data_IF_066709340284
#
_entry.id   IF_066709340284
#
_cell.length_a   1.000
_cell.length_b   1.000
_cell.length_c   1.000
_cell.angle_alpha   90.00
_cell.angle_beta   90.00
_cell.angle_gamma   90.00
#
_symmetry.space_group_name_H-M   'P 1'
#
loop_
_entity.id
_entity.type
_entity.pdbx_description
1 polymer ?
#
# COMPACT_ATOMS: atom_id res chain seq x y z
N UNK A 1 22.72 14.24 41.36
CA UNK A 1 22.90 13.43 40.87
C UNK A 1 21.89 13.51 39.58
N UNK A 2 21.52 14.11 38.93
CA UNK A 2 20.52 14.15 37.88
C UNK A 2 20.83 13.00 36.81
N UNK A 3 20.17 11.84 36.82
CA UNK A 3 20.06 10.83 35.41
C UNK A 3 19.13 11.34 34.67
N UNK A 4 19.84 12.00 33.26
CA UNK A 4 18.66 12.32 32.04
C UNK A 4 18.26 10.94 31.69
N UNK A 5 17.09 10.71 31.34
CA UNK A 5 16.54 9.25 30.60
C UNK A 5 16.44 9.63 29.19
N UNK A 6 17.20 9.05 28.28
CA UNK A 6 16.84 9.35 27.08
C UNK A 6 16.06 8.60 26.67
N UNK A 7 15.07 8.69 26.07
CA UNK A 7 14.14 7.62 25.35
C UNK A 7 14.37 7.95 23.63
N UNK A 8 14.43 7.02 23.19
CA UNK A 8 14.77 6.46 21.74
C UNK A 8 13.18 6.04 21.21
N UNK A 9 12.80 7.16 20.34
CA UNK A 9 11.30 7.13 19.57
C UNK A 9 11.31 6.16 18.26
N UNK A 10 11.40 4.96 18.20
CA UNK A 10 11.34 4.53 16.74
C UNK A 10 10.00 4.65 15.90
N UNK A 11 10.34 5.58 15.23
CA UNK A 11 9.15 6.14 14.26
C UNK A 11 8.54 4.39 13.31
N UNK A 12 7.57 4.17 13.86
CA UNK A 12 6.88 3.05 13.04
C UNK A 12 6.57 3.63 11.32
N UNK A 13 7.14 3.55 10.49
CA UNK A 13 6.68 3.71 9.59
C UNK A 13 5.78 2.94 8.69
N UNK A 14 4.62 3.45 9.04
CA UNK A 14 3.51 2.76 8.19
C UNK A 14 4.05 3.12 6.53
N UNK A 15 3.74 2.12 5.77
CA UNK A 15 3.64 1.81 4.47
C UNK A 15 2.67 1.98 3.60
N UNK A 16 2.13 2.62 3.05
CA UNK A 16 0.78 3.12 1.93
C UNK A 16 0.85 2.49 0.84
N UNK A 17 -0.06 1.42 0.74
CA UNK A 17 0.52 1.01 -0.57
C UNK A 17 -0.88 0.92 -2.02
N UNK A 18 -0.96 1.32 -2.42
CA UNK A 18 -1.98 1.56 -3.77
C UNK A 18 -1.64 0.51 -4.53
N UNK A 19 -3.15 -0.28 -4.83
CA UNK A 19 -3.25 -1.29 -6.00
C UNK A 19 -4.19 -0.56 -6.87
N UNK A 20 -4.04 -0.81 -8.19
CA UNK A 20 -5.19 -0.17 -8.85
C UNK A 20 -5.49 -1.06 -10.19
N UNK A 21 -6.41 -2.07 -9.76
CA UNK A 21 -6.94 -2.76 -10.79
C UNK A 21 -8.34 -3.35 -11.19
N UNK A 22 -8.95 -3.22 -12.68
CA UNK A 22 -9.97 -3.91 -13.16
C UNK A 22 -10.82 -4.88 -13.00
N UNK A 23 -10.00 -5.76 -12.93
CA UNK A 23 -10.39 -7.50 -12.30
C UNK A 23 -9.90 -7.86 -11.25
N UNK A 24 -11.43 -8.03 -10.33
CA UNK A 24 -11.45 -8.54 -8.97
C UNK A 24 -10.51 -9.43 -8.73
N UNK A 25 -10.77 -10.71 -9.43
CA UNK A 25 -9.52 -11.74 -9.12
C UNK A 25 -8.12 -11.41 -8.89
N UNK A 26 -7.38 -10.68 -9.97
CA UNK A 26 -6.40 -10.24 -10.06
C UNK A 26 -5.69 -9.23 -8.97
N UNK A 27 -6.97 -8.75 -8.03
CA UNK A 27 -6.58 -7.50 -7.54
C UNK A 27 -6.46 -8.71 -6.19
N UNK A 28 -7.64 -9.19 -5.87
CA UNK A 28 -7.38 -10.68 -4.99
C UNK A 28 -5.72 -11.05 -4.78
N UNK A 29 -5.37 -11.76 -5.96
CA UNK A 29 -4.20 -11.92 -6.24
C UNK A 29 -2.79 -11.22 -5.83
N UNK A 30 -2.75 -10.13 -6.05
CA UNK A 30 -2.04 -9.03 -6.30
C UNK A 30 -1.80 -8.89 -4.62
N UNK A 31 -3.45 -8.43 -3.76
CA UNK A 31 -3.33 -8.30 -2.71
C UNK A 31 -2.92 -9.49 -1.65
N UNK A 32 -3.14 -10.63 -1.72
CA UNK A 32 -2.12 -11.13 -1.50
C UNK A 32 -1.03 -11.94 -1.43
N UNK A 33 -0.69 -11.51 -2.59
CA UNK A 33 1.08 -11.47 -2.19
C UNK A 33 1.86 -10.19 -1.77
N UNK A 34 0.78 -9.06 -1.91
CA UNK A 34 1.84 -8.07 -1.09
C UNK A 34 1.72 -8.64 0.71
N UNK A 35 0.83 -8.91 1.09
CA UNK A 35 0.32 -9.72 2.27
C UNK A 35 1.24 -10.59 2.89
N UNK A 36 2.01 -11.50 2.02
CA UNK A 36 2.22 -12.80 1.84
C UNK A 36 3.81 -12.15 2.05
N UNK A 37 4.21 -11.27 1.63
CA UNK A 37 5.68 -10.60 1.43
C UNK A 37 5.62 -9.38 2.91
N UNK A 38 4.98 -8.58 3.08
CA UNK A 38 5.02 -7.89 3.86
C UNK A 38 4.64 -8.60 5.39
N UNK A 39 3.78 -9.40 5.56
CA UNK A 39 3.34 -10.28 6.63
C UNK A 39 4.73 -10.92 7.45
N UNK A 40 5.87 -11.18 6.67
CA UNK A 40 7.00 -11.41 6.68
C UNK A 40 8.10 -11.01 7.60
N UNK A 41 8.09 -9.37 6.85
CA UNK A 41 8.75 -8.36 6.88
C UNK A 41 8.97 -7.68 8.47
N UNK A 42 7.59 -8.01 9.09
CA UNK A 42 7.44 -6.99 10.83
C UNK A 42 7.46 -5.11 10.37
N UNK A 43 6.79 -5.29 9.23
CA UNK A 43 6.46 -3.67 8.51
C UNK A 43 5.00 -3.38 9.31
N UNK A 44 4.32 -2.39 9.82
CA UNK A 44 2.78 -1.94 9.69
C UNK A 44 2.65 -1.52 8.16
N UNK A 45 1.44 -1.43 7.64
CA UNK A 45 1.08 -1.53 6.13
C UNK A 45 -0.09 -1.16 5.97
N UNK A 46 -0.74 -0.15 5.45
CA UNK A 46 -2.50 0.19 4.85
C UNK A 46 -2.20 -0.42 3.00
N UNK A 47 -3.24 -1.11 3.03
CA UNK A 47 -3.18 -1.44 1.32
C UNK A 47 -4.70 -0.56 1.13
N UNK A 48 -4.61 0.36 0.00
CA UNK A 48 -5.72 1.32 -0.43
C UNK A 48 -5.89 0.50 -2.28
N UNK A 49 -7.37 0.50 -2.48
CA UNK A 49 -7.37 -0.70 -3.60
C UNK A 49 -8.66 0.26 -4.35
N UNK A 50 -8.01 0.82 -5.78
CA UNK A 50 -9.08 1.25 -7.19
C UNK A 50 -9.62 0.69 -8.19
N UNK A 51 -10.36 0.73 -8.75
CA UNK A 51 -10.39 -0.31 -10.20
C UNK A 51 -10.64 0.60 -11.02
N UNK A 52 -10.45 1.38 -10.97
CA UNK A 52 -10.25 2.30 -12.19
C UNK A 52 -8.37 3.30 -11.93
N UNK A 53 -8.30 4.20 -13.34
CA UNK A 53 -7.40 5.34 -12.81
C UNK A 53 -7.75 6.42 -12.23
N UNK A 54 -9.00 6.72 -13.14
CA UNK A 54 -10.13 7.76 -12.34
C UNK A 54 -10.20 7.38 -11.27
N UNK A 55 -10.61 6.42 -10.60
CA UNK A 55 -10.54 6.40 -8.84
C UNK A 55 -9.48 6.52 -8.28
N UNK A 56 -8.64 6.42 -8.67
CA UNK A 56 -7.33 6.49 -7.87
C UNK A 56 -6.94 7.89 -8.20
N UNK A 57 -7.03 8.76 -9.05
CA UNK A 57 -7.00 9.98 -9.37
C UNK A 57 -7.45 11.59 -8.78
N UNK A 58 -8.60 10.81 -8.34
CA UNK A 58 -9.60 11.72 -7.86
C UNK A 58 -9.60 11.70 -6.30
N UNK A 59 -8.97 10.06 -5.52
CA UNK A 59 -8.68 10.14 -4.33
C UNK A 59 -7.43 9.82 -3.85
N UNK A 60 -6.29 10.39 -4.78
CA UNK A 60 -4.99 10.51 -4.26
C UNK A 60 -4.41 11.55 -3.61
N UNK A 61 -3.92 11.70 -2.64
CA UNK A 61 -3.29 12.65 -1.88
C UNK A 61 -1.61 12.92 -1.70
N UNK A 62 -1.54 12.04 -2.75
CA UNK A 62 -0.04 11.87 -2.49
C UNK A 62 0.79 11.62 -1.56
N UNK A 63 0.02 10.52 -0.43
CA UNK A 63 0.56 9.52 0.53
C UNK A 63 0.63 7.95 0.25
N UNK A 64 0.82 7.82 -1.61
CA UNK A 64 1.51 6.32 -1.46
C UNK A 64 2.65 6.55 -1.20
N UNK A 65 3.31 5.65 -0.54
CA UNK A 65 4.89 4.71 -1.39
C UNK A 65 5.05 3.72 -2.31
N UNK A 66 4.24 3.06 -2.35
CA UNK A 66 4.20 2.14 -3.85
C UNK A 66 2.71 2.16 -4.12
N UNK A 67 2.81 2.09 -5.36
CA UNK A 67 1.65 1.92 -6.50
C UNK A 67 2.29 0.98 -7.60
N UNK A 68 1.00 -0.41 -7.37
CA UNK A 68 1.14 -1.50 -8.09
C UNK A 68 -0.45 -1.15 -8.97
N UNK A 69 -0.04 -0.67 -10.23
CA UNK A 69 -0.78 -0.35 -11.35
C UNK A 69 -1.02 -0.86 -12.27
N UNK A 70 -2.09 -1.51 -12.81
CA UNK A 70 -2.17 -2.12 -13.86
C UNK A 70 -2.48 -0.90 -15.44
N UNK A 71 -1.76 -1.63 -15.98
CA UNK A 71 -1.69 -0.37 -17.61
C UNK A 71 -2.90 -0.35 -18.35
N UNK A 72 -3.65 -1.85 -18.53
CA UNK A 72 -4.82 -2.51 -19.61
C UNK A 72 -6.10 -2.30 -18.31
N UNK A 73 -6.69 -1.23 -18.06
CA UNK A 73 -7.88 -1.49 -17.23
C UNK A 73 -9.05 -1.58 -18.02
N UNK A 74 -8.98 -1.15 -19.19
CA UNK A 74 -9.90 -1.15 -20.33
C UNK A 74 -9.72 -3.09 -21.02
N UNK A 75 -10.65 -3.55 -20.33
CA UNK A 75 -10.36 -5.33 -20.69
C UNK A 75 -10.46 -5.78 -22.21
N UNK A 76 -10.38 -4.63 -23.48
CA UNK A 76 -10.15 -5.28 -24.64
C UNK A 76 -9.07 -6.47 -24.77
N UNK A 77 -9.30 -7.31 -24.21
CA UNK A 77 -8.43 -8.41 -25.19
C UNK A 77 -9.76 -9.50 -25.94
#
# INVERSE_FOLDING_TARGET
>A
MNIIKLTYVVEEKLVNIVICENDKNDQEFVKSKVVDILGNLNIEYEIKIYNSGESLIEAYKNDADIILMDIQMDGNC
#
